data_IF_078658052488
#
_entry.id   IF_078658052488
#
_cell.length_a   1.000
_cell.length_b   1.000
_cell.length_c   1.000
_cell.angle_alpha   90.00
_cell.angle_beta   90.00
_cell.angle_gamma   90.00
#
_symmetry.space_group_name_H-M   'P 1'
#
loop_
_entity.id
_entity.type
_entity.pdbx_description
1 polymer ?
#
# COMPACT_ATOMS: atom_id res chain seq x y z
N UNK A 1 21.82 -51.85 -26.01
CA UNK A 1 20.86 -50.63 -26.46
C UNK A 1 19.53 -50.52 -25.35
N UNK A 2 20.05 -49.55 -24.75
CA UNK A 2 19.16 -49.37 -23.79
C UNK A 2 17.36 -48.98 -23.28
N UNK A 3 16.29 -49.21 -23.07
CA UNK A 3 15.44 -48.60 -22.84
C UNK A 3 15.16 -47.89 -21.57
N UNK A 4 14.75 -46.32 -22.15
CA UNK A 4 14.74 -45.41 -21.00
C UNK A 4 14.05 -45.89 -19.77
N UNK A 5 14.71 -45.90 -18.39
CA UNK A 5 13.59 -45.50 -17.39
C UNK A 5 13.53 -43.91 -17.48
N UNK A 6 12.29 -43.56 -17.00
CA UNK A 6 11.52 -42.25 -17.10
C UNK A 6 11.85 -42.07 -15.81
N UNK A 7 13.13 -41.69 -15.54
CA UNK A 7 13.52 -40.90 -13.94
C UNK A 7 12.50 -39.47 -13.51
N UNK A 8 11.45 -39.90 -12.89
CA UNK A 8 10.45 -39.12 -12.28
C UNK A 8 11.32 -38.02 -11.47
N UNK A 9 11.63 -36.54 -12.11
CA UNK A 9 12.20 -35.79 -11.19
C UNK A 9 11.42 -35.45 -9.66
N UNK A 10 11.96 -35.77 -8.44
CA UNK A 10 11.30 -35.13 -7.25
C UNK A 10 11.07 -33.70 -7.31
N UNK A 11 10.35 -33.06 -7.90
CA UNK A 11 10.03 -31.36 -7.12
C UNK A 11 9.85 -31.12 -5.82
N UNK A 12 11.30 -30.77 -5.77
CA UNK A 12 10.77 -30.69 -4.22
C UNK A 12 9.52 -29.49 -3.84
N UNK A 13 8.67 -30.46 -2.82
CA UNK A 13 7.56 -30.11 -2.08
C UNK A 13 7.75 -28.10 -1.75
N UNK A 14 7.64 -27.43 -2.83
CA UNK A 14 7.46 -26.48 -2.77
C UNK A 14 5.78 -25.91 -1.83
N UNK A 15 6.40 -25.39 -0.45
CA UNK A 15 5.30 -25.28 0.60
C UNK A 15 4.33 -24.19 0.08
N UNK A 16 3.15 -24.40 -0.62
CA UNK A 16 2.58 -22.83 -1.12
C UNK A 16 1.98 -22.27 -0.06
N UNK A 17 2.79 -21.31 0.21
CA UNK A 17 2.37 -19.64 1.06
C UNK A 17 1.42 -19.35 0.52
N UNK A 18 -0.38 -19.72 0.85
CA UNK A 18 -1.00 -19.20 0.19
C UNK A 18 -2.04 -18.31 1.32
N UNK A 19 -1.19 -17.06 0.87
CA UNK A 19 -1.75 -16.03 2.43
C UNK A 19 -3.29 -15.83 2.52
N UNK A 20 -3.79 -16.22 3.78
CA UNK A 20 -5.37 -16.27 4.07
C UNK A 20 -5.34 -14.68 4.25
N UNK A 21 -6.52 -13.99 3.49
CA UNK A 21 -6.76 -12.69 3.46
C UNK A 21 -8.23 -12.75 4.38
N UNK A 22 -8.08 -11.47 5.39
CA UNK A 22 -8.91 -11.32 6.24
C UNK A 22 -10.54 -10.86 4.90
N UNK A 23 -11.80 -11.61 5.67
CA UNK A 23 -12.79 -11.25 4.96
C UNK A 23 -12.62 -12.06 3.14
N UNK A 24 -11.93 -12.89 2.96
CA UNK A 24 -12.03 -13.80 1.88
C UNK A 24 -13.14 -14.44 1.94
N UNK A 25 -13.61 -14.99 0.88
CA UNK A 25 -15.13 -15.79 0.88
C UNK A 25 -14.68 -16.70 0.32
N UNK A 26 -14.56 -18.26 -0.06
CA UNK A 26 -14.89 -19.09 -1.15
C UNK A 26 -16.18 -20.13 -0.71
N UNK A 27 -16.80 -19.90 -1.93
CA UNK A 27 -17.75 -20.91 -2.14
C UNK A 27 -17.75 -21.98 -2.81
N UNK A 28 -18.10 -23.70 -2.59
CA UNK A 28 -18.12 -24.42 -2.57
C UNK A 28 -19.13 -25.36 -2.86
N UNK A 29 -19.56 -26.42 -4.36
CA UNK A 29 -20.59 -26.94 -4.01
C UNK A 29 -20.32 -28.45 -2.79
N UNK A 30 -21.01 -28.35 -1.80
CA UNK A 30 -21.10 -30.00 -1.21
C UNK A 30 -22.17 -30.44 -1.32
N UNK A 31 -22.44 -31.74 -1.65
CA UNK A 31 -24.21 -32.51 -1.70
C UNK A 31 -25.14 -31.51 -2.66
N UNK A 32 -24.67 -31.05 -3.19
CA UNK A 32 -26.09 -30.44 -4.17
C UNK A 32 -26.59 -28.85 -3.36
N UNK A 33 -25.46 -28.23 -2.47
CA UNK A 33 -25.43 -27.62 -1.62
C UNK A 33 -24.72 -26.33 -1.72
N UNK A 34 -24.93 -25.28 -1.95
CA UNK A 34 -23.34 -24.57 -1.62
C UNK A 34 -23.69 -23.70 -0.14
N UNK A 35 -21.70 -24.23 -0.10
CA UNK A 35 -21.42 -23.83 1.13
C UNK A 35 -20.38 -22.96 0.98
N UNK A 36 -20.30 -21.83 2.08
CA UNK A 36 -19.14 -20.50 2.07
C UNK A 36 -18.89 -20.15 3.09
N UNK A 37 -17.13 -20.58 3.18
CA UNK A 37 -16.14 -20.53 4.13
C UNK A 37 -15.60 -19.21 4.12
N UNK A 38 -16.14 -18.38 4.98
CA UNK A 38 -15.58 -17.07 5.30
C UNK A 38 -14.48 -16.92 6.46
N UNK A 39 -13.44 -15.95 6.17
CA UNK A 39 -12.24 -15.84 6.92
C UNK A 39 -12.03 -14.81 7.67
N UNK A 40 -12.64 -14.86 9.30
CA UNK A 40 -13.14 -13.95 9.96
C UNK A 40 -11.88 -12.91 11.28
N UNK A 41 -11.94 -12.30 11.46
CA UNK A 41 -10.85 -12.19 12.36
C UNK A 41 -10.93 -12.75 13.76
N UNK A 42 -10.26 -13.68 14.39
CA UNK A 42 -10.30 -14.49 15.71
C UNK A 42 -10.57 -13.70 16.64
N UNK A 43 -11.21 -13.72 17.98
CA UNK A 43 -11.86 -13.23 18.83
C UNK A 43 -11.22 -13.54 19.55
N UNK A 44 -9.82 -14.86 20.28
CA UNK A 44 -9.08 -15.51 20.89
C UNK A 44 -7.83 -14.94 20.57
N UNK A 45 -7.47 -15.20 19.44
CA UNK A 45 -6.00 -14.71 18.95
C UNK A 45 -5.94 -13.77 17.62
N UNK A 46 -5.97 -12.13 17.89
CA UNK A 46 -5.77 -11.38 16.90
C UNK A 46 -4.65 -11.41 15.66
N UNK A 47 -4.06 -12.67 16.12
CA UNK A 47 -2.67 -12.61 15.15
C UNK A 47 -3.35 -13.84 14.45
N UNK A 48 -4.12 -14.88 14.26
CA UNK A 48 -4.76 -15.64 13.81
C UNK A 48 -6.06 -15.67 12.92
N UNK A 49 -6.02 -16.81 11.79
CA UNK A 49 -7.81 -16.08 11.12
C UNK A 49 -8.42 -17.38 11.50
N UNK A 50 -9.66 -16.76 11.95
CA UNK A 50 -11.00 -17.06 12.21
C UNK A 50 -11.38 -17.67 10.75
N UNK A 51 -12.12 -18.51 10.83
CA UNK A 51 -13.08 -19.40 9.86
C UNK A 51 -14.46 -19.64 10.40
N UNK A 52 -15.05 -19.14 9.33
CA UNK A 52 -16.74 -19.42 9.56
C UNK A 52 -17.13 -20.20 8.53
N UNK A 53 -18.09 -21.02 8.25
CA UNK A 53 -18.71 -22.07 7.04
C UNK A 53 -20.22 -21.50 7.31
N UNK A 54 -21.02 -21.25 6.00
CA UNK A 54 -22.27 -20.82 6.15
C UNK A 54 -23.01 -21.63 5.06
N UNK A 55 -24.22 -22.52 4.67
CA UNK A 55 -24.90 -23.00 4.29
C UNK A 55 -26.13 -22.88 4.43
N UNK A 56 -27.37 -22.75 3.38
CA UNK A 56 -28.82 -22.84 3.81
C UNK A 56 -29.21 -21.96 5.01
N UNK A 57 -28.86 -20.63 5.59
CA UNK A 57 -29.59 -19.68 6.26
C UNK A 57 -28.27 -20.58 8.00
N UNK A 58 -27.85 -21.53 7.96
CA UNK A 58 -26.98 -22.10 8.82
C UNK A 58 -25.92 -21.55 9.00
N UNK A 59 -25.15 -21.34 9.98
CA UNK A 59 -23.38 -20.75 10.36
C UNK A 59 -22.68 -21.79 11.19
N UNK A 60 -21.49 -21.61 11.28
CA UNK A 60 -20.87 -21.86 12.49
C UNK A 60 -20.72 -21.18 13.41
N UNK A 61 -19.99 -21.45 14.70
CA UNK A 61 -19.50 -20.29 15.31
C UNK A 61 -17.91 -20.35 14.29
N UNK A 62 -16.93 -19.33 15.03
CA UNK A 62 -15.55 -18.89 14.41
C UNK A 62 -15.16 -20.42 15.15
N UNK A 63 -14.61 -21.36 14.36
CA UNK A 63 -13.03 -22.15 13.95
C UNK A 63 -11.97 -21.72 14.11
N UNK A 64 -10.82 -22.45 14.09
CA UNK A 64 -9.74 -22.12 14.18
C UNK A 64 -8.72 -22.79 12.96
N UNK A 65 -9.59 -23.64 12.34
CA UNK A 65 -9.43 -24.07 10.64
C UNK A 65 -10.86 -24.36 9.82
N UNK A 66 -10.48 -23.89 8.28
CA UNK A 66 -11.42 -24.28 7.47
C UNK A 66 -11.97 -25.36 7.31
N UNK A 67 -11.39 -27.01 8.02
CA UNK A 67 -11.44 -28.38 7.60
C UNK A 67 -12.55 -28.14 9.10
N UNK A 68 -12.21 -27.58 10.25
CA UNK A 68 -13.58 -27.63 11.22
C UNK A 68 -14.39 -27.12 10.57
N UNK A 69 -14.51 -26.01 10.47
CA UNK A 69 -16.02 -25.28 10.06
C UNK A 69 -16.47 -25.89 9.12
N UNK A 70 -16.15 -26.45 7.94
CA UNK A 70 -16.75 -27.19 6.89
C UNK A 70 -17.30 -28.36 7.34
N UNK A 71 -16.57 -29.35 7.67
CA UNK A 71 -17.30 -30.56 8.58
C UNK A 71 -18.58 -30.38 9.65
N UNK A 72 -18.14 -29.43 10.48
CA UNK A 72 -19.04 -29.26 11.72
C UNK A 72 -20.68 -28.86 10.62
N UNK A 73 -20.18 -27.73 10.20
CA UNK A 73 -21.85 -27.32 9.57
C UNK A 73 -22.00 -28.49 8.24
N UNK A 74 -21.67 -29.23 8.11
CA UNK A 74 -22.21 -30.14 6.88
C UNK A 74 -22.33 -31.37 7.99
N UNK A 75 -22.36 -31.82 8.88
CA UNK A 75 -22.77 -32.95 9.81
C UNK A 75 -24.06 -31.92 10.52
N UNK A 76 -23.82 -30.75 10.55
CA UNK A 76 -24.85 -30.48 11.22
C UNK A 76 -26.44 -30.21 10.41
N UNK A 77 -26.09 -30.47 8.82
CA UNK A 77 -26.60 -30.14 7.67
C UNK A 77 -27.44 -31.19 7.42
N UNK A 78 -26.67 -32.21 7.14
CA UNK A 78 -26.68 -33.33 6.81
C UNK A 78 -26.90 -35.28 7.37
N UNK A 79 -26.70 -34.73 9.18
CA UNK A 79 -26.26 -36.20 10.17
C UNK A 79 -25.19 -36.40 9.52
N UNK A 80 -24.03 -36.42 8.47
CA UNK A 80 -23.18 -37.47 8.40
C UNK A 80 -21.80 -36.59 9.03
N UNK A 81 -21.16 -37.57 9.51
CA UNK A 81 -19.17 -37.05 9.96
C UNK A 81 -18.80 -37.24 8.71
N UNK A 82 -18.29 -36.29 8.13
CA UNK A 82 -17.56 -36.32 6.57
C UNK A 82 -16.47 -35.60 7.03
N UNK A 83 -15.58 -36.15 7.01
CA UNK A 83 -13.95 -35.21 6.98
C UNK A 83 -13.67 -33.69 5.68
N UNK A 84 -13.42 -32.83 5.74
CA UNK A 84 -13.37 -32.24 4.54
C UNK A 84 -12.57 -31.60 4.97
N UNK A 85 -11.33 -31.86 3.88
CA UNK A 85 -9.93 -30.54 4.02
C UNK A 85 -10.12 -29.49 3.22
N UNK A 86 -10.08 -28.64 4.60
CA UNK A 86 -10.38 -27.27 4.51
C UNK A 86 -9.39 -26.07 3.19
N UNK A 87 -7.95 -26.54 2.97
CA UNK A 87 -7.35 -25.94 1.67
C UNK A 87 -7.75 -26.73 0.50
N UNK A 88 -8.15 -27.96 0.65
CA UNK A 88 -8.48 -28.52 -0.58
C UNK A 88 -10.24 -27.85 -1.03
N UNK A 89 -10.86 -27.60 -0.17
CA UNK A 89 -12.41 -27.11 -0.69
C UNK A 89 -11.90 -25.37 -1.07
N UNK A 90 -11.09 -24.79 -0.31
CA UNK A 90 -10.32 -23.20 -0.92
C UNK A 90 -9.82 -23.10 -1.86
N UNK A 91 -9.73 -24.57 -2.65
CA UNK A 91 -8.98 -24.73 -4.04
C UNK A 91 -7.89 -23.88 -4.14
N UNK A 92 -6.80 -24.23 -3.33
CA UNK A 92 -5.19 -23.95 -2.74
C UNK A 92 -4.41 -25.23 -3.27
N UNK A 93 -5.28 -25.94 -4.15
CA UNK A 93 -4.50 -27.02 -5.11
C UNK A 93 -4.94 -26.74 -6.67
N UNK A 94 -5.43 -25.66 -6.83
CA UNK A 94 -5.98 -25.33 -8.35
C UNK A 94 -5.23 -24.25 -8.44
N UNK A 95 -4.38 -24.16 -9.83
CA UNK A 95 -3.49 -23.13 -10.43
C UNK A 95 -3.97 -22.33 -10.48
N UNK A 96 -4.95 -21.93 -10.83
CA UNK A 96 -5.93 -20.73 -11.50
C UNK A 96 -6.38 -20.08 -10.41
N UNK A 97 -6.96 -20.62 -9.43
CA UNK A 97 -7.38 -20.08 -7.66
C UNK A 97 -6.02 -19.35 -7.37
N UNK A 98 -5.23 -20.36 -7.19
CA UNK A 98 -3.72 -20.20 -6.61
C UNK A 98 -3.24 -18.67 -7.59
N UNK A 99 -3.29 -18.90 -8.78
CA UNK A 99 -2.59 -17.33 -9.17
C UNK A 99 -3.52 -16.12 -8.86
N UNK A 100 -4.65 -16.17 -8.78
CA UNK A 100 -5.48 -15.34 -8.20
C UNK A 100 -5.34 -14.84 -6.58
N UNK A 101 -4.93 -15.46 -6.12
CA UNK A 101 -5.17 -15.78 -4.72
C UNK A 101 -3.54 -14.78 -4.60
N UNK A 102 -2.66 -15.05 -5.37
CA UNK A 102 -1.17 -14.56 -5.37
C UNK A 102 -1.02 -12.88 -6.05
N UNK A 103 -1.96 -12.63 -6.80
CA UNK A 103 -1.93 -11.53 -8.36
C UNK A 103 -1.23 -10.54 -7.73
N UNK A 104 -1.73 -10.06 -6.13
CA UNK A 104 -1.54 -8.62 -5.27
C UNK A 104 -0.43 -9.09 -4.03
N UNK A 105 0.15 -10.37 -3.97
CA UNK A 105 0.87 -10.34 -2.93
C UNK A 105 2.67 -10.21 -3.18
N UNK A 106 2.63 -9.22 -2.93
CA UNK A 106 3.85 -8.38 -3.36
C UNK A 106 5.25 -8.83 -2.33
N UNK A 107 5.25 -9.70 -1.73
CA UNK A 107 6.14 -10.74 -1.43
C UNK A 107 5.62 -11.89 -0.47
N UNK A 108 6.56 -12.82 -0.43
CA UNK A 108 5.98 -14.28 0.33
C UNK A 108 7.48 -14.15 1.30
N UNK A 109 6.92 -14.75 2.52
CA UNK A 109 7.56 -14.54 4.02
C UNK A 109 9.11 -15.82 3.81
N UNK A 110 10.28 -15.03 3.72
CA UNK A 110 11.29 -16.23 3.83
C UNK A 110 11.69 -16.93 5.28
N UNK A 111 11.42 -18.07 5.31
CA UNK A 111 11.61 -18.71 6.08
C UNK A 111 12.79 -19.38 6.82
N UNK A 112 13.62 -18.63 7.26
CA UNK A 112 15.29 -19.04 7.95
C UNK A 112 15.46 -19.77 9.15
N UNK A 113 15.68 -21.13 9.16
CA UNK A 113 16.28 -21.99 10.42
C UNK A 113 17.78 -21.14 10.84
N UNK A 114 18.15 -20.98 11.86
CA UNK A 114 19.28 -20.42 12.49
C UNK A 114 19.26 -21.03 13.60
N UNK A 115 19.74 -22.84 13.69
CA UNK A 115 19.62 -23.33 14.53
C UNK A 115 18.84 -23.82 15.11
N UNK A 116 18.23 -23.40 16.51
CA UNK A 116 17.07 -23.48 17.53
C UNK A 116 15.84 -22.72 16.94
N UNK A 117 16.47 -21.41 16.23
CA UNK A 117 15.61 -20.12 15.34
C UNK A 117 14.99 -20.59 14.41
N UNK A 118 13.76 -20.09 14.12
CA UNK A 118 13.22 -19.55 13.10
C UNK A 118 12.75 -17.97 12.82
N UNK A 119 13.75 -17.61 11.96
CA UNK A 119 13.42 -16.27 11.45
C UNK A 119 12.68 -16.24 10.63
N UNK A 120 11.77 -15.24 10.68
CA UNK A 120 11.10 -15.30 9.80
C UNK A 120 10.86 -13.75 8.90
N UNK A 121 11.24 -13.36 7.55
CA UNK A 121 12.01 -12.46 6.64
C UNK A 121 9.93 -11.96 6.20
N UNK A 122 9.44 -10.50 6.89
CA UNK A 122 8.34 -10.58 6.28
C UNK A 122 8.60 -9.20 5.36
N UNK A 123 9.28 -8.80 4.77
CA UNK A 123 9.45 -7.53 3.91
C UNK A 123 11.02 -7.15 3.71
N UNK A 124 11.13 -7.36 2.49
CA UNK A 124 12.80 -6.38 2.03
C UNK A 124 13.07 -5.26 1.54
N UNK A 125 13.53 -4.40 1.84
CA UNK A 125 14.23 -2.81 2.11
C UNK A 125 15.22 -3.20 1.49
N UNK A 126 15.55 -2.26 0.49
CA UNK A 126 17.33 -2.39 0.06
C UNK A 126 17.94 -0.70 0.31
N UNK A 127 19.33 -0.87 0.43
CA UNK A 127 19.91 0.19 1.06
C UNK A 127 21.13 0.29 0.05
N UNK A 128 21.86 1.15 -0.33
CA UNK A 128 23.28 1.81 -0.81
C UNK A 128 23.80 1.66 0.55
N UNK A 129 23.73 1.53 1.64
CA UNK A 129 24.41 1.74 2.93
C UNK A 129 25.10 0.10 3.06
N UNK A 130 26.61 0.18 2.76
CA UNK A 130 27.17 -1.62 3.41
C UNK A 130 27.04 -2.04 4.90
N UNK A 131 26.62 -1.23 6.01
CA UNK A 131 26.17 -1.67 7.33
C UNK A 131 25.24 -2.70 7.56
N UNK A 132 24.12 -2.44 6.36
CA UNK A 132 23.43 -3.98 6.77
C UNK A 132 23.58 -4.91 5.22
N UNK A 133 24.87 -5.04 4.36
CA UNK A 133 24.64 -5.68 3.31
C UNK A 133 23.34 -5.98 2.64
N UNK A 134 22.86 -4.92 2.05
CA UNK A 134 22.08 -3.82 1.37
C UNK A 134 20.95 -3.91 1.52
N UNK A 135 20.80 -4.78 2.30
CA UNK A 135 19.19 -4.67 3.45
C UNK A 135 19.38 -2.66 4.03
N UNK A 136 17.87 -2.35 3.59
CA UNK A 136 17.14 -0.62 3.89
C UNK A 136 16.09 -0.22 4.68
N UNK A 137 15.80 0.58 4.77
CA UNK A 137 14.53 0.99 4.92
C UNK A 137 13.36 0.24 4.41
N UNK A 138 12.30 -0.02 5.50
CA UNK A 138 11.14 -0.94 5.36
C UNK A 138 11.92 -2.31 5.16
N UNK A 139 13.04 -2.77 5.46
CA UNK A 139 13.56 -4.12 6.00
C UNK A 139 12.51 -4.79 6.92
N UNK A 140 12.12 -5.89 7.29
CA UNK A 140 11.70 -6.46 8.10
C UNK A 140 11.46 -7.97 8.33
N UNK A 141 11.62 -8.42 9.64
CA UNK A 141 11.95 -10.13 10.03
C UNK A 141 11.39 -10.30 11.39
N UNK A 142 11.23 -11.30 11.76
CA UNK A 142 10.68 -11.52 13.34
C UNK A 142 11.05 -12.83 14.12
N UNK A 143 12.01 -13.39 15.37
CA UNK A 143 12.36 -14.27 15.49
C UNK A 143 11.37 -14.03 16.97
N UNK A 144 11.36 -15.77 17.40
CA UNK A 144 10.51 -16.16 18.34
C UNK A 144 11.48 -16.82 19.49
N UNK A 145 11.93 -15.92 20.65
CA UNK A 145 12.98 -15.82 21.43
C UNK A 145 12.98 -15.82 22.89
N UNK A 146 13.52 -16.20 23.86
CA UNK A 146 13.53 -15.73 25.19
C UNK A 146 13.84 -14.42 25.70
N UNK A 147 13.48 -13.41 26.28
CA UNK A 147 13.47 -12.24 26.37
C UNK A 147 12.60 -12.31 28.22
N UNK A 148 13.76 -12.24 29.35
CA UNK A 148 13.56 -11.98 31.20
C UNK A 148 12.92 -13.26 31.06
N UNK A 149 13.57 -14.69 30.48
CA UNK A 149 13.01 -16.08 30.91
C UNK A 149 11.34 -16.25 30.29
N UNK A 150 10.93 -15.51 29.80
CA UNK A 150 9.55 -15.94 29.52
C UNK A 150 9.49 -15.99 27.33
N UNK A 151 8.85 -16.24 26.95
CA UNK A 151 8.93 -16.74 25.38
C UNK A 151 8.25 -15.67 24.83
N UNK A 152 8.99 -14.77 24.29
CA UNK A 152 8.65 -13.42 23.82
C UNK A 152 8.89 -13.10 21.88
N UNK A 153 7.86 -12.55 21.39
CA UNK A 153 8.05 -12.39 19.73
C UNK A 153 9.20 -11.08 19.62
N UNK A 154 9.90 -11.08 18.91
CA UNK A 154 10.83 -9.61 18.69
C UNK A 154 10.75 -9.80 17.34
N UNK A 155 10.27 -8.67 17.22
CA UNK A 155 10.13 -7.36 15.47
C UNK A 155 11.12 -6.96 15.29
N UNK A 156 12.03 -7.10 14.32
CA UNK A 156 13.19 -6.65 13.69
C UNK A 156 13.13 -6.08 12.36
N UNK A 157 13.33 -4.34 12.23
CA UNK A 157 13.03 -3.46 11.62
C UNK A 157 14.25 -2.83 10.90
N UNK A 158 14.56 -2.09 9.83
CA UNK A 158 15.28 -1.09 9.55
C UNK A 158 14.34 0.06 9.16
N UNK A 159 13.85 1.14 9.76
CA UNK A 159 13.82 2.24 9.81
C UNK A 159 14.88 4.08 9.37
N UNK A 160 14.87 4.33 8.31
CA UNK A 160 15.43 5.24 8.49
C UNK A 160 17.00 5.04 8.49
N UNK A 161 17.56 4.29 8.44
CA UNK A 161 18.81 3.88 8.32
C UNK A 161 19.49 3.05 10.05
N UNK A 162 18.14 3.15 10.59
CA UNK A 162 18.19 2.48 11.86
C UNK A 162 17.29 1.24 12.54
N UNK A 163 18.28 0.99 12.90
CA UNK A 163 17.89 -0.47 13.23
C UNK A 163 17.22 -0.65 14.66
N UNK A 164 15.86 -1.18 14.75
CA UNK A 164 15.09 -1.30 15.36
C UNK A 164 14.83 -2.83 15.87
N UNK A 165 14.95 -2.92 17.18
CA UNK A 165 14.43 -4.34 17.61
C UNK A 165 13.27 -3.84 18.54
N UNK A 166 11.56 -4.42 18.56
CA UNK A 166 10.55 -4.69 19.62
C UNK A 166 10.02 -5.73 19.85
N UNK A 167 10.32 -6.12 21.44
CA UNK A 167 9.78 -7.27 21.76
C UNK A 167 8.64 -6.80 22.61
N UNK A 168 7.68 -8.37 21.92
CA UNK A 168 6.57 -8.29 22.34
C UNK A 168 6.38 -9.40 23.77
N UNK A 169 5.29 -9.42 24.53
CA UNK A 169 5.00 -10.38 25.52
C UNK A 169 3.22 -10.09 24.76
N UNK A 170 2.86 -11.42 24.55
CA UNK A 170 0.97 -11.48 23.81
C UNK A 170 1.63 -9.90 22.87
N UNK A 171 0.68 -9.34 23.36
CA UNK A 171 0.20 -7.70 22.00
C UNK A 171 0.56 -7.02 23.01
N UNK A 172 1.66 -6.54 24.10
CA UNK A 172 2.14 -5.20 24.27
C UNK A 172 3.88 -5.64 23.88
N UNK A 173 4.26 -4.10 23.71
CA UNK A 173 5.87 -3.84 23.55
C UNK A 173 5.83 -4.05 25.04
N UNK A 174 6.96 -4.68 25.47
CA UNK A 174 7.95 -5.01 26.77
C UNK A 174 9.23 -4.24 26.51
N UNK A 175 9.92 -4.17 25.76
CA UNK A 175 11.20 -3.47 25.23
C UNK A 175 11.46 -2.85 23.96
N UNK A 176 12.22 -1.66 23.33
CA UNK A 176 12.38 -1.66 22.60
C UNK A 176 14.16 -1.01 22.31
N UNK A 177 14.63 -1.63 21.47
CA UNK A 177 16.32 -0.96 21.25
C UNK A 177 16.11 -0.26 20.07
N UNK A 178 17.09 0.46 19.64
CA UNK A 178 18.14 0.48 18.64
C UNK A 178 19.25 1.18 18.51
N UNK A 179 19.56 1.06 16.91
CA UNK A 179 21.41 1.52 16.72
C UNK A 179 21.50 1.19 15.34
N UNK A 180 22.36 1.85 15.03
CA UNK A 180 22.61 2.13 13.55
C UNK A 180 22.90 0.61 12.73
N UNK A 181 23.16 -0.32 13.31
CA UNK A 181 23.81 -1.42 12.77
C UNK A 181 22.63 -2.73 13.88
N UNK A 182 22.48 -3.94 12.55
CA UNK A 182 21.83 -5.51 13.18
C UNK A 182 22.92 -5.84 14.34
N UNK A 183 23.85 -5.94 13.98
CA UNK A 183 24.70 -6.42 15.28
C UNK A 183 24.32 -6.17 16.71
N UNK A 184 24.91 -4.45 16.08
CA UNK A 184 24.85 -3.28 17.47
C UNK A 184 23.74 -3.95 18.55
N UNK A 185 22.88 -2.96 18.17
CA UNK A 185 21.22 -3.47 17.79
C UNK A 185 20.41 -4.49 19.20
N UNK A 186 20.88 -5.65 18.60
CA UNK A 186 21.14 -7.21 19.24
C UNK A 186 22.08 -7.12 20.54
N UNK A 187 23.28 -6.54 19.95
CA UNK A 187 24.14 -5.99 21.68
C UNK A 187 23.67 -5.35 22.32
N UNK A 188 23.00 -4.67 22.10
CA UNK A 188 22.26 -3.66 23.50
C UNK A 188 21.49 -4.16 23.65
N UNK A 189 20.57 -4.88 22.95
CA UNK A 189 19.48 -6.01 23.93
C UNK A 189 19.58 -6.56 25.06
N UNK A 190 21.22 -7.28 25.28
CA UNK A 190 21.36 -8.38 26.02
C UNK A 190 21.06 -9.68 25.67
N UNK A 191 20.10 -9.86 24.48
CA UNK A 191 19.62 -11.55 24.22
C UNK A 191 21.03 -12.01 23.52
N UNK A 192 20.61 -13.62 23.07
CA UNK A 192 20.77 -14.01 22.35
C UNK A 192 22.80 -14.15 21.81
N UNK A 193 23.14 -13.16 22.51
CA UNK A 193 24.73 -12.66 22.63
C UNK A 193 25.88 -13.24 21.69
N UNK A 194 25.45 -14.71 21.82
CA UNK A 194 26.26 -15.76 21.04
C UNK A 194 26.43 -15.54 19.36
N UNK A 195 25.28 -14.93 19.10
CA UNK A 195 25.12 -15.02 17.80
C UNK A 195 25.37 -13.38 17.02
N UNK A 196 25.60 -13.11 15.89
CA UNK A 196 25.50 -12.11 15.13
C UNK A 196 24.23 -11.43 15.08
N UNK A 197 24.14 -10.30 15.27
CA UNK A 197 22.71 -9.68 14.96
C UNK A 197 21.97 -9.52 13.49
N UNK A 198 23.52 -9.45 12.92
CA UNK A 198 23.34 -9.94 11.26
C UNK A 198 22.28 -10.84 10.85
N UNK A 199 22.89 -12.05 11.33
CA UNK A 199 22.45 -13.29 11.08
C UNK A 199 21.12 -13.40 11.79
N UNK A 200 20.93 -12.62 13.18
CA UNK A 200 19.47 -12.61 13.68
C UNK A 200 18.50 -11.95 12.70
N UNK A 201 18.68 -11.07 12.19
CA UNK A 201 18.01 -10.60 11.23
C UNK A 201 17.38 -10.84 10.13
N UNK A 202 18.03 -12.06 9.80
CA UNK A 202 17.98 -13.26 8.51
C UNK A 202 18.76 -12.80 7.21
N UNK A 203 19.23 -11.15 7.19
CA UNK A 203 20.24 -10.93 6.31
C UNK A 203 21.33 -12.03 5.25
N UNK A 204 21.47 -12.51 6.07
CA UNK A 204 23.11 -12.81 5.19
C UNK A 204 22.41 -14.16 5.00
N UNK A 205 21.34 -14.63 5.09
CA UNK A 205 20.77 -16.21 4.15
C UNK A 205 20.96 -15.84 2.96
N UNK A 206 21.47 -16.85 2.20
CA UNK A 206 21.79 -17.25 0.78
C UNK A 206 20.13 -16.11 0.06
N UNK A 207 19.10 -16.67 0.40
CA UNK A 207 18.02 -16.41 -0.48
C UNK A 207 17.43 -14.87 -0.28
N UNK A 208 17.93 -14.29 1.04
CA UNK A 208 17.54 -13.18 1.20
C UNK A 208 18.51 -12.17 0.50
N UNK A 209 20.03 -12.60 0.29
CA UNK A 209 21.67 -11.95 -0.09
C UNK A 209 20.80 -12.08 -2.07
N UNK A 210 20.70 -12.99 -2.78
CA UNK A 210 20.29 -13.50 -3.78
C UNK A 210 19.27 -12.04 -3.96
N UNK A 211 18.31 -11.73 -3.59
CA UNK A 211 17.01 -10.60 -3.58
C UNK A 211 17.82 -9.28 -3.36
N UNK A 212 18.84 -9.00 -2.82
CA UNK A 212 19.14 -7.77 -2.05
C UNK A 212 20.34 -7.58 -3.24
N UNK A 213 20.89 -8.25 -3.90
CA UNK A 213 21.90 -8.11 -4.74
C UNK A 213 21.01 -8.11 -6.51
N UNK A 214 19.94 -9.05 -6.39
CA UNK A 214 19.71 -8.88 -7.83
C UNK A 214 18.12 -8.45 -7.42
N UNK A 215 17.88 -7.01 -6.98
CA UNK A 215 16.72 -6.19 -6.58
C UNK A 215 15.81 -6.53 -7.67
N UNK A 216 14.77 -7.22 -8.09
CA UNK A 216 14.06 -7.84 -9.45
C UNK A 216 13.84 -5.94 -9.42
N UNK A 217 14.66 -6.11 -11.22
CA UNK A 217 14.52 -4.95 -11.93
C UNK A 217 13.20 -3.89 -12.14
N UNK A 218 12.11 -4.51 -11.66
CA UNK A 218 10.57 -4.23 -11.15
C UNK A 218 10.69 -4.16 -10.14
N UNK A 219 11.04 -3.47 -8.95
CA UNK A 219 10.09 -3.50 -7.86
C UNK A 219 8.64 -3.64 -8.24
N UNK A 220 8.67 -5.25 -6.84
CA UNK A 220 7.26 -5.61 -7.05
C UNK A 220 6.39 -4.34 -5.95
N UNK A 221 6.55 -3.66 -5.70
CA UNK A 221 5.94 -2.34 -5.77
C UNK A 221 6.10 -0.95 -6.76
N UNK A 222 7.14 -1.20 -7.68
CA UNK A 222 7.21 -0.05 -8.33
C UNK A 222 6.94 -0.41 -9.80
N UNK A 223 5.65 -0.02 -9.94
CA UNK A 223 4.80 -0.57 -11.97
C UNK A 223 5.11 0.44 -12.78
N UNK A 224 5.67 1.68 -12.37
CA UNK A 224 6.77 2.35 -13.53
C UNK A 224 7.39 3.56 -12.88
N UNK A 225 8.43 4.20 -13.96
CA UNK A 225 9.62 4.63 -13.54
C UNK A 225 8.96 6.05 -14.22
N UNK A 226 9.48 7.54 -13.61
CA UNK A 226 8.65 8.69 -13.95
C UNK A 226 8.75 9.11 -15.61
N UNK A 227 10.01 8.25 -16.32
CA UNK A 227 10.47 8.14 -17.71
C UNK A 227 9.38 7.38 -18.60
N UNK A 228 8.65 6.54 -17.85
CA UNK A 228 7.24 5.53 -18.89
C UNK A 228 5.91 5.92 -18.47
N UNK A 229 6.32 7.78 -17.95
CA UNK A 229 4.68 7.86 -17.30
C UNK A 229 3.92 8.20 -18.75
N UNK A 230 4.87 8.43 -20.20
CA UNK A 230 4.16 8.51 -21.61
C UNK A 230 3.74 7.49 -21.46
N UNK A 231 3.92 6.12 -21.56
CA UNK A 231 3.88 4.80 -21.69
C UNK A 231 2.38 4.67 -20.78
N UNK A 232 1.12 4.60 -21.90
CA UNK A 232 -0.17 4.50 -21.28
C UNK A 232 -0.41 3.22 -21.03
N UNK A 233 -0.18 2.25 -21.63
CA UNK A 233 -0.17 0.88 -21.09
C UNK A 233 0.35 0.60 -20.01
N UNK A 234 1.57 0.80 -19.23
CA UNK A 234 1.99 1.12 -18.41
C UNK A 234 1.67 1.84 -17.34
N UNK A 235 1.32 2.36 -17.55
CA UNK A 235 0.27 3.27 -16.60
C UNK A 235 -0.97 3.40 -16.05
N UNK A 236 -1.95 2.63 -17.25
CA UNK A 236 -2.94 1.97 -16.53
C UNK A 236 -2.40 0.37 -15.86
N UNK A 237 -1.89 -0.57 -16.20
CA UNK A 237 -1.65 -1.17 -15.77
C UNK A 237 -1.37 -0.70 -13.73
N UNK A 238 -0.94 0.14 -13.54
CA UNK A 238 -0.87 1.14 -12.27
C UNK A 238 -2.04 1.61 -11.86
N UNK A 239 -2.86 2.31 -12.72
CA UNK A 239 -4.39 2.72 -11.94
C UNK A 239 -5.13 1.59 -12.12
N UNK A 240 -5.55 0.45 -12.90
CA UNK A 240 -6.29 -0.86 -12.95
C UNK A 240 -5.59 -1.22 -11.00
N UNK A 241 -4.44 -1.50 -10.85
CA UNK A 241 -3.79 -2.48 -9.80
C UNK A 241 -4.17 -1.74 -8.63
N UNK A 242 -4.25 0.09 -8.48
CA UNK A 242 -4.43 0.62 -7.23
C UNK A 242 -5.51 1.31 -6.98
N UNK A 243 -6.35 1.80 -7.57
CA UNK A 243 -6.99 2.48 -8.42
C UNK A 243 -8.45 2.11 -8.81
N UNK A 244 -8.52 0.97 -9.55
CA UNK A 244 -9.76 0.23 -10.28
C UNK A 244 -10.24 -0.97 -9.21
N UNK A 245 -9.20 -1.03 -8.73
CA UNK A 245 -9.14 -3.11 -8.04
C UNK A 245 -10.20 -2.47 -6.66
N UNK A 246 -9.58 -1.37 -6.18
CA UNK A 246 -10.60 -0.96 -4.44
C UNK A 246 -12.28 -0.73 -4.82
N UNK A 247 -12.59 -0.95 -6.07
CA UNK A 247 -13.93 -0.56 -6.33
C UNK A 247 -14.53 0.61 -5.61
N UNK A 248 -14.10 2.06 -5.34
CA UNK A 248 -14.35 3.11 -5.53
C UNK A 248 -15.28 3.60 -6.01
N UNK A 249 -16.72 3.33 -5.55
CA UNK A 249 -17.89 3.61 -6.42
C UNK A 249 -18.03 4.33 -7.05
N UNK A 250 -17.24 5.63 -7.52
CA UNK A 250 -17.24 6.50 -8.81
C UNK A 250 -15.76 6.70 -9.58
N UNK A 251 -14.87 5.44 -9.73
CA UNK A 251 -14.26 5.31 -10.60
C UNK A 251 -14.16 5.40 -12.06
N UNK A 252 -15.25 5.40 -12.47
CA UNK A 252 -16.43 5.17 -13.67
C UNK A 252 -16.28 6.90 -13.92
N UNK A 253 -16.02 7.91 -13.09
CA UNK A 253 -15.67 9.45 -13.40
C UNK A 253 -14.46 9.86 -13.99
N UNK A 254 -13.48 9.08 -13.70
CA UNK A 254 -12.18 10.02 -13.65
C UNK A 254 -11.20 9.19 -15.20
N UNK A 255 -12.13 10.30 -16.29
CA UNK A 255 -11.87 9.83 -17.44
C UNK A 255 -10.82 10.43 -17.85
N UNK A 256 -10.39 11.48 -17.40
CA UNK A 256 -9.09 12.04 -17.70
C UNK A 256 -7.41 12.19 -16.45
N UNK A 257 -7.66 10.45 -15.75
CA UNK A 257 -6.72 10.74 -14.49
C UNK A 257 -5.55 10.74 -14.98
N UNK A 258 -4.91 10.46 -16.31
CA UNK A 258 -3.89 10.54 -16.35
C UNK A 258 -3.35 12.27 -16.76
N UNK A 259 -4.22 12.90 -16.73
CA UNK A 259 -3.76 14.13 -16.76
C UNK A 259 -3.07 14.59 -15.26
N UNK A 260 -2.99 14.11 -13.90
CA UNK A 260 -2.29 14.25 -13.21
C UNK A 260 -0.75 13.98 -13.71
N UNK A 261 -0.05 12.87 -14.24
CA UNK A 261 0.71 12.54 -14.37
C UNK A 261 1.63 13.15 -15.72
N UNK A 262 0.85 13.60 -16.64
CA UNK A 262 0.88 14.68 -17.98
C UNK A 262 1.37 15.88 -17.68
N UNK A 263 0.59 16.45 -16.85
CA UNK A 263 0.59 17.77 -16.35
C UNK A 263 1.99 18.11 -15.25
N UNK A 264 2.45 17.08 -14.78
CA UNK A 264 3.24 16.67 -13.62
C UNK A 264 4.44 16.60 -14.55
N UNK A 265 4.78 15.74 -15.90
CA UNK A 265 5.88 15.85 -16.25
C UNK A 265 6.44 17.23 -16.75
N UNK A 266 4.61 18.09 -17.59
CA UNK A 266 5.44 19.14 -17.87
C UNK A 266 5.44 20.51 -16.89
N UNK A 267 5.14 20.33 -15.90
CA UNK A 267 6.16 20.95 -15.08
C UNK A 267 7.35 20.97 -14.70
N UNK A 268 7.98 22.26 -14.61
CA UNK A 268 9.52 22.27 -13.97
C UNK A 268 10.02 21.13 -13.18
N UNK A 269 8.87 21.91 -12.04
CA UNK A 269 9.00 21.12 -10.43
C UNK A 269 8.82 19.86 -10.64
N UNK A 270 9.58 18.89 -9.48
CA UNK A 270 9.57 17.55 -9.65
C UNK A 270 8.80 17.45 -8.64
N UNK A 271 7.96 18.85 -7.59
CA UNK A 271 7.29 18.87 -6.06
C UNK A 271 6.06 19.29 -7.10
N UNK A 272 4.92 18.30 -6.15
CA UNK A 272 3.44 18.66 -6.52
C UNK A 272 3.05 18.81 -5.03
N UNK A 273 1.48 19.25 -4.90
CA UNK A 273 0.63 19.10 -3.23
C UNK A 273 -0.36 17.71 -4.29
N UNK A 274 -0.06 17.04 -3.54
CA UNK A 274 -1.52 15.63 -3.53
C UNK A 274 -2.73 16.37 -3.83
N UNK A 275 -3.01 16.99 -2.76
CA UNK A 275 -4.43 17.59 -3.05
C UNK A 275 -5.40 18.19 -3.92
N UNK A 276 -4.45 18.96 -3.83
CA UNK A 276 -4.33 19.64 -5.14
C UNK A 276 -4.45 19.50 -6.70
N UNK A 277 -3.47 19.18 -6.61
CA UNK A 277 -3.83 17.62 -7.76
C UNK A 277 -4.70 16.85 -8.01
N UNK A 278 -5.00 16.61 -6.88
CA UNK A 278 -6.44 15.45 -7.57
C UNK A 278 -7.39 16.32 -7.53
N UNK A 279 -7.60 17.47 -7.14
CA UNK A 279 -9.07 18.21 -7.11
C UNK A 279 -8.70 18.61 -8.92
N UNK A 280 -7.68 18.49 -9.40
CA UNK A 280 -7.85 18.82 -10.90
C UNK A 280 -8.31 17.44 -11.75
N UNK A 281 -8.50 16.28 -11.71
CA UNK A 281 -8.90 15.39 -12.27
C UNK A 281 -10.45 14.86 -11.20
N UNK A 282 -10.60 15.30 -10.38
CA UNK A 282 -12.24 15.25 -9.68
C UNK A 282 -13.10 16.12 -10.19
N UNK A 283 -14.18 16.21 -10.42
CA UNK A 283 -15.54 17.09 -9.94
C UNK A 283 -15.30 18.19 -9.17
N UNK A 284 -15.95 19.49 -9.43
CA UNK A 284 -15.46 20.45 -8.33
C UNK A 284 -15.76 20.34 -7.33
N UNK A 285 -17.36 19.46 -7.27
CA UNK A 285 -18.27 19.21 -5.77
C UNK A 285 -17.98 18.26 -5.06
N UNK A 286 -16.45 17.50 -5.88
CA UNK A 286 -16.19 16.13 -5.32
C UNK A 286 -15.47 16.03 -3.95
N UNK A 287 -15.46 15.59 -2.94
CA UNK A 287 -14.73 15.47 -1.56
C UNK A 287 -14.05 13.83 -1.67
N UNK A 288 -12.70 14.25 -2.05
CA UNK A 288 -12.11 12.66 -2.02
C UNK A 288 -11.84 12.03 -0.49
N UNK A 289 -12.34 10.66 -0.87
CA UNK A 289 -12.22 9.58 0.80
C UNK A 289 -11.17 9.17 1.23
N UNK A 290 -10.99 9.11 2.30
CA UNK A 290 -9.65 8.72 2.81
C UNK A 290 -8.86 7.60 1.89
N UNK A 291 -10.22 6.63 1.87
CA UNK A 291 -9.85 5.19 0.80
C UNK A 291 -9.62 5.88 -0.45
N UNK A 292 -9.55 6.64 -1.06
CA UNK A 292 -9.58 7.17 -2.80
C UNK A 292 -8.02 7.70 -2.45
N UNK A 293 -7.82 8.51 -1.38
CA UNK A 293 -6.20 8.92 -1.50
C UNK A 293 -5.12 8.32 -0.76
N UNK A 294 -5.92 7.36 -0.08
CA UNK A 294 -5.14 6.13 0.05
C UNK A 294 -4.46 5.02 -1.23
N UNK A 295 -5.37 5.02 -1.94
CA UNK A 295 -5.30 4.39 -3.15
C UNK A 295 -4.04 4.84 -4.15
N UNK A 296 -4.35 6.51 -4.48
CA UNK A 296 -3.35 7.59 -5.60
C UNK A 296 -2.33 7.24 -4.23
N UNK A 297 -2.08 7.30 -3.41
CA UNK A 297 -0.39 7.18 -2.45
C UNK A 297 0.20 6.35 -3.16
N UNK A 298 -0.40 4.89 -2.95
CA UNK A 298 -0.08 3.64 -3.19
C UNK A 298 0.19 3.43 -4.75
N UNK A 299 -0.21 3.70 -5.37
CA UNK A 299 -0.25 4.02 -7.03
C UNK A 299 0.93 4.79 -7.06
N UNK A 300 1.19 6.19 -6.66
CA UNK A 300 2.06 7.18 -6.86
C UNK A 300 3.81 6.89 -5.93
N UNK A 301 3.05 5.71 -5.33
CA UNK A 301 4.64 5.05 -5.02
C UNK A 301 5.02 4.08 -6.13
N UNK A 302 3.82 3.61 -6.51
CA UNK A 302 4.38 2.93 -7.63
C UNK A 302 4.65 3.05 -9.14
N UNK A 303 4.13 4.51 -9.16
CA UNK A 303 4.80 5.14 -10.42
C UNK A 303 6.29 5.54 -10.15
N UNK A 304 6.98 5.83 -9.00
CA UNK A 304 8.40 5.90 -8.42
C UNK A 304 8.49 7.09 -7.67
N UNK A 305 6.98 7.80 -7.24
CA UNK A 305 7.24 8.91 -6.39
C UNK A 305 7.53 8.64 -4.89
N UNK A 306 7.99 9.79 -4.58
CA UNK A 306 8.23 9.94 -2.75
C UNK A 306 7.62 11.17 -2.29
N UNK A 307 7.04 10.80 -1.23
CA UNK A 307 6.29 11.44 0.07
C UNK A 307 7.89 12.49 0.57
N UNK A 308 8.11 13.78 0.15
CA UNK A 308 8.63 14.96 0.80
C UNK A 308 7.91 15.68 1.45
N UNK A 309 6.70 15.68 2.66
CA UNK A 309 6.37 16.11 3.04
C UNK A 309 7.15 16.41 4.38
N UNK A 310 7.71 17.90 4.93
CA UNK A 310 8.69 18.10 6.15
C UNK A 310 7.63 18.05 7.38
N UNK A 311 6.57 17.75 7.11
CA UNK A 311 5.60 18.15 8.73
C UNK A 311 4.77 16.72 8.63
N UNK A 312 4.62 16.32 10.31
CA UNK A 312 3.52 15.21 10.47
C UNK A 312 2.18 15.31 10.20
N UNK A 313 1.59 14.51 10.08
CA UNK A 313 0.06 14.63 9.67
C UNK A 313 -1.31 15.15 10.81
N UNK A 314 -0.49 15.05 11.95
CA UNK A 314 -1.08 15.85 12.77
C UNK A 314 -1.40 17.85 12.81
N UNK A 315 -0.73 17.89 11.52
CA UNK A 315 0.20 19.36 11.54
C UNK A 315 -1.09 20.10 10.51
N UNK A 316 -1.04 18.91 9.56
CA UNK A 316 -1.94 19.28 8.42
C UNK A 316 -2.60 18.15 7.40
N UNK A 317 -3.16 17.99 6.43
CA UNK A 317 -3.66 17.40 5.74
C UNK A 317 -3.03 17.01 3.93
N UNK A 318 -2.04 18.42 4.10
CA UNK A 318 -1.00 18.72 2.85
C UNK A 318 -0.37 17.57 2.85
N UNK A 319 -0.12 16.94 1.62
CA UNK A 319 1.06 16.29 1.41
C UNK A 319 1.57 16.67 0.02
N UNK A 320 2.85 16.73 0.36
CA UNK A 320 3.94 17.31 -1.03
C UNK A 320 4.63 15.54 -1.47
N UNK A 321 5.14 15.93 -2.44
CA UNK A 321 5.41 14.36 -3.20
C UNK A 321 6.25 15.11 -4.57
N UNK A 322 7.22 14.13 -4.53
CA UNK A 322 8.25 14.44 -5.86
C UNK A 322 8.64 13.10 -6.41
N UNK A 323 8.43 13.45 -7.91
CA UNK A 323 8.91 12.55 -9.03
C UNK A 323 10.36 12.68 -9.16
N UNK A 324 11.41 13.07 -8.49
CA UNK A 324 12.63 13.49 -8.23
C UNK A 324 13.18 11.83 -8.53
N UNK A 325 14.18 11.04 -9.04
CA UNK A 325 14.76 9.96 -9.10
C UNK A 325 15.65 9.78 -7.39
N UNK A 326 16.08 11.29 -6.88
CA UNK A 326 17.13 11.79 -5.67
C UNK A 326 15.79 12.69 -5.09
N UNK A 327 14.94 12.98 -4.49
CA UNK A 327 14.11 13.81 -3.80
C UNK A 327 14.97 14.53 -2.29
N UNK A 328 16.37 13.99 -2.29
CA UNK A 328 17.02 14.60 -1.08
C UNK A 328 17.08 16.00 -0.80
N UNK A 329 16.96 16.76 -2.45
CA UNK A 329 17.44 18.09 -2.07
C UNK A 329 15.70 18.66 -2.40
N UNK A 330 15.04 17.94 -2.71
CA UNK A 330 13.92 18.41 -2.59
C UNK A 330 12.95 18.42 -1.04
N UNK A 331 13.08 17.57 -0.46
CA UNK A 331 13.29 17.51 1.10
C UNK A 331 13.50 18.31 1.83
N UNK A 332 15.07 18.27 1.70
CA UNK A 332 15.66 19.83 1.63
C UNK A 332 15.10 20.96 1.94
N UNK A 333 14.83 20.83 0.55
CA UNK A 333 14.02 22.49 0.08
C UNK A 333 12.81 22.84 0.74
N UNK A 334 11.64 21.47 1.30
CA UNK A 334 10.61 21.89 1.40
C UNK A 334 10.67 22.13 3.28
N UNK A 335 11.70 21.49 3.97
CA UNK A 335 12.43 21.70 5.24
C UNK A 335 12.95 22.86 5.49
N UNK A 336 13.12 23.88 5.18
CA UNK A 336 14.35 24.69 5.03
C UNK A 336 12.79 25.68 4.69
N UNK A 337 12.29 26.34 4.01
CA UNK A 337 10.63 26.80 3.44
C UNK A 337 9.80 26.37 5.05
N UNK A 338 9.55 25.31 5.20
CA UNK A 338 8.71 25.07 6.15
C UNK A 338 9.34 25.38 7.47
N UNK A 339 10.87 24.96 8.11
CA UNK A 339 11.24 25.92 9.35
C UNK A 339 11.33 27.32 9.28
N UNK A 340 11.40 27.73 7.70
CA UNK A 340 11.70 29.44 7.71
C UNK A 340 9.65 30.12 7.91
N UNK A 341 9.02 29.25 8.31
CA UNK A 341 7.09 29.63 8.19
C UNK A 341 6.67 30.46 6.94
N UNK A 342 7.22 29.52 6.02
CA UNK A 342 7.29 30.25 4.13
C UNK A 342 6.01 29.24 3.79
N UNK A 343 5.81 27.71 4.40
CA UNK A 343 4.94 27.06 4.45
C UNK A 343 3.45 27.36 4.88
N UNK A 344 2.35 28.25 4.32
CA UNK A 344 1.13 28.32 4.76
C UNK A 344 0.27 26.88 5.08
N UNK A 345 0.53 26.32 6.40
CA UNK A 345 -0.43 25.19 6.83
C UNK A 345 -1.91 26.06 7.40
N UNK A 346 -2.74 26.19 6.36
CA UNK A 346 -4.14 26.58 6.65
C UNK A 346 -4.95 25.65 7.09
N UNK A 347 -5.22 25.40 8.44
CA UNK A 347 -5.61 24.32 9.35
C UNK A 347 -7.40 24.47 8.50
N UNK A 348 -8.22 23.48 8.59
CA UNK A 348 -9.79 23.99 8.28
C UNK A 348 -10.46 24.90 7.67
N UNK A 349 -9.87 25.47 6.36
CA UNK A 349 -10.75 26.25 5.42
C UNK A 349 -10.76 25.64 4.05
N UNK A 350 -11.98 25.30 3.59
CA UNK A 350 -12.06 24.78 2.49
C UNK A 350 -11.34 25.42 1.26
N UNK A 351 -10.63 24.69 0.80
CA UNK A 351 -9.88 25.15 -0.45
C UNK A 351 -10.24 25.53 -1.65
N UNK A 352 -10.08 27.02 -1.17
CA UNK A 352 -10.69 27.88 -2.48
C UNK A 352 -9.76 28.03 -3.03
N UNK A 353 -10.51 27.38 -4.33
CA UNK A 353 -9.61 27.38 -5.69
C UNK A 353 -9.67 29.07 -5.63
N UNK A 354 -8.35 29.45 -5.82
CA UNK A 354 -8.32 30.90 -6.64
C UNK A 354 -8.80 30.91 -7.81
N UNK A 355 -10.12 31.56 -8.00
CA UNK A 355 -10.77 31.22 -9.37
C UNK A 355 -10.34 32.54 -9.85
N UNK A 356 -9.61 33.31 -8.91
CA UNK A 356 -8.88 34.54 -9.51
C UNK A 356 -8.25 34.97 -10.67
N UNK A 357 -7.31 33.46 -11.20
CA UNK A 357 -6.78 33.89 -12.68
C UNK A 357 -7.62 33.08 -13.98
N UNK A 358 -9.05 32.40 -13.40
CA UNK A 358 -10.10 32.53 -14.43
C UNK A 358 -10.70 33.24 -14.60
N UNK A 359 -11.28 33.98 -13.10
CA UNK A 359 -12.30 34.98 -13.33
C UNK A 359 -11.90 36.47 -14.57
N UNK A 360 -10.29 36.39 -13.87
CA UNK A 360 -9.52 37.94 -14.46
C UNK A 360 -9.02 37.81 -15.82
N UNK A 361 -9.04 35.99 -16.35
CA UNK A 361 -8.73 35.92 -17.73
C UNK A 361 -9.59 35.79 -18.36
N UNK A 362 -10.93 35.60 -17.91
CA UNK A 362 -12.73 35.67 -18.63
C UNK A 362 -12.96 37.21 -19.15
N UNK A 363 -12.15 37.60 -17.74
CA UNK A 363 -13.12 39.18 -17.49
C UNK A 363 -11.98 39.80 -18.92
N UNK A 364 -10.95 39.77 -18.74
CA UNK A 364 -9.45 40.23 -19.99
C UNK A 364 -10.11 39.77 -21.24
N UNK A 365 -10.22 38.60 -21.86
CA UNK A 365 -10.96 38.07 -22.77
C UNK A 365 -12.14 38.94 -23.29
N UNK A 366 -13.46 39.25 -22.07
CA UNK A 366 -14.52 39.91 -22.44
C UNK A 366 -14.29 41.14 -23.10
N UNK A 367 -12.99 41.76 -22.66
CA UNK A 367 -12.63 43.34 -22.59
C UNK A 367 -12.04 43.38 -24.32
N UNK A 368 -10.78 42.57 -24.28
CA UNK A 368 -10.34 42.42 -25.41
C UNK A 368 -11.20 42.12 -26.99
N UNK A 369 -12.13 41.04 -26.88
CA UNK A 369 -12.85 41.12 -27.78
C UNK A 369 -14.43 41.31 -27.88
N UNK A 370 -14.65 42.10 -27.38
CA UNK A 370 -16.15 42.93 -27.13
C UNK A 370 -15.62 44.67 -27.88
N UNK A 371 -15.77 44.67 -28.76
CA UNK A 371 -15.88 45.98 -29.62
C UNK A 371 -17.12 47.22 -28.99
N UNK A 372 -17.02 47.71 -28.50
CA UNK A 372 -18.03 48.90 -28.10
C UNK A 372 -19.28 48.58 -28.76
N UNK A 373 -20.51 48.51 -28.39
CA UNK A 373 -22.01 48.42 -29.20
C UNK A 373 -22.36 50.21 -29.56
N UNK A 374 -23.59 50.42 -30.05
CA UNK A 374 -24.17 51.48 -30.45
C UNK A 374 -24.52 52.65 -29.59
N UNK A 375 -24.37 52.22 -28.08
CA UNK A 375 -24.86 52.69 -26.95
C UNK A 375 -23.54 53.14 -25.85
N UNK A 376 -22.48 52.94 -26.74
CA UNK A 376 -20.83 53.16 -26.07
C UNK A 376 -20.53 52.38 -25.31
N UNK A 377 -21.32 51.40 -24.60
CA UNK A 377 -20.95 50.55 -23.81
C UNK A 377 -20.19 48.95 -24.06
N UNK A 378 -19.63 48.50 -23.04
CA UNK A 378 -19.09 46.98 -23.08
C UNK A 378 -20.03 46.27 -21.83
N UNK A 379 -20.76 45.14 -22.13
CA UNK A 379 -21.29 44.58 -21.76
C UNK A 379 -20.81 43.29 -21.23
N UNK A 380 -19.34 43.54 -20.13
CA UNK A 380 -18.74 42.76 -19.91
C UNK A 380 -18.76 41.53 -18.98
N UNK A 381 -19.93 42.28 -17.99
CA UNK A 381 -20.50 41.38 -16.78
C UNK A 381 -21.48 39.79 -17.10
N UNK A 382 -22.13 40.38 -18.39
CA UNK A 382 -23.47 39.56 -19.13
C UNK A 382 -22.52 38.16 -19.47
N UNK A 383 -21.44 38.87 -20.20
CA UNK A 383 -20.42 37.94 -20.64
C UNK A 383 -20.16 36.52 -19.86
N UNK A 384 -19.37 37.45 -18.57
CA UNK A 384 -18.86 36.75 -17.75
C UNK A 384 -19.42 35.65 -17.53
N UNK A 385 -20.65 36.27 -17.11
CA UNK A 385 -21.69 35.96 -15.92
C UNK A 385 -22.35 34.50 -16.40
N UNK A 386 -22.17 33.64 -17.65
CA UNK A 386 -22.46 32.34 -18.32
C UNK A 386 -21.30 31.41 -17.55
N UNK A 387 -19.73 31.98 -17.50
CA UNK A 387 -19.26 31.45 -16.82
C UNK A 387 -18.69 31.02 -14.91
N UNK A 388 -19.63 31.77 -14.53
CA UNK A 388 -19.42 32.03 -13.12
C UNK A 388 -20.78 32.03 -12.28
N UNK A 389 -20.92 31.90 -10.76
CA UNK A 389 -21.93 31.89 -10.39
C UNK A 389 -22.34 33.32 -9.87
N UNK A 390 -23.61 33.74 -9.72
CA UNK A 390 -23.92 35.07 -8.77
C UNK A 390 -22.94 35.37 -7.65
N UNK A 391 -22.76 34.31 -6.75
CA UNK A 391 -21.88 34.81 -5.48
C UNK A 391 -20.87 34.48 -5.63
N UNK A 392 -20.07 34.03 -6.85
CA UNK A 392 -18.83 34.36 -7.37
C UNK A 392 -18.24 35.87 -7.63
N UNK A 393 -18.89 36.17 -8.68
CA UNK A 393 -19.12 37.72 -9.03
C UNK A 393 -19.00 38.50 -8.27
N UNK A 394 -20.12 38.75 -6.63
CA UNK A 394 -20.63 39.30 -5.81
C UNK A 394 -19.03 39.62 -5.21
N UNK A 395 -18.65 38.50 -4.55
CA UNK A 395 -17.55 38.41 -3.95
C UNK A 395 -16.29 39.20 -4.58
N UNK A 396 -15.92 38.06 -5.96
CA UNK A 396 -14.84 39.10 -6.79
C UNK A 396 -15.31 40.71 -6.90
N UNK A 397 -16.13 40.99 -6.99
CA UNK A 397 -16.35 42.50 -7.40
C UNK A 397 -16.98 43.57 -6.43
N UNK A 398 -16.54 42.63 -5.21
CA UNK A 398 -17.07 43.36 -3.76
C UNK A 398 -18.35 44.40 -4.05
N UNK A 399 -19.50 44.02 -4.66
CA UNK A 399 -20.65 44.79 -5.03
C UNK A 399 -21.59 43.95 -3.61
#
# INVERSE_FOLDING_TARGET
MPKDKKTIKNTSSQQLIVPFRLHMRVSCELNGEIFIISIVQNTTSPFEPGFVCTCKEKSTEISSSASTAITTLYQEIFGKRTEYSGPAIMGFYNDQIIERLLQDVTFFPIYIKIQSFLVVVSNIGYSKNNGCRGAGNGFTSSILTKFQKKHSFVSQRIENNTCILRIYHESNIVAQFEDETPTNVWKKSGINKKFDGIDLFGITHSSVQTILQNPPKNNILRICTVDEWNNFEILQQAFDRHIKSRKTGKTALLDNWQSLFIDWLSQKSTIIQIPKALQNIYPVDYQIHHKELCAWKAMLIACGCTNVTPFEKKESNIEFWSRAMDPSADKETLLNLYNAGLICLKNNSPIIIDKSMNFWKSFKSALDNNRRGIDGKIRILSIIAENFRYNDLREKLQV
#
